data_IF_893454187912
#
_entry.id   IF_893454187912
#
_cell.length_a   1.000
_cell.length_b   1.000
_cell.length_c   1.000
_cell.angle_alpha   90.00
_cell.angle_beta   90.00
_cell.angle_gamma   90.00
#
_symmetry.space_group_name_H-M   'P 1'
#
loop_
_entity.id
_entity.type
_entity.pdbx_description
1 polymer ?
#
# COMPACT_ATOMS: atom_id res chain seq x y z
N UNK A 1 -28.60 6.59 -0.37
CA UNK A 1 -27.39 7.60 -0.55
C UNK A 1 -26.68 6.42 1.48
N UNK A 2 -26.22 6.98 1.54
CA UNK A 2 -25.22 6.74 2.59
C UNK A 2 -25.35 7.34 3.51
N UNK A 3 -25.48 6.85 5.08
CA UNK A 3 -25.72 7.73 5.77
C UNK A 3 -24.68 8.36 6.46
N UNK A 4 -24.58 9.37 6.95
CA UNK A 4 -23.11 10.06 6.83
C UNK A 4 -23.35 10.79 8.83
N UNK A 5 -22.57 9.99 9.91
CA UNK A 5 -22.88 11.21 10.88
C UNK A 5 -22.43 12.14 10.98
N UNK A 6 -23.32 13.31 11.82
CA UNK A 6 -22.97 14.34 12.06
C UNK A 6 -21.72 14.83 12.14
N UNK A 7 -21.09 13.85 13.43
CA UNK A 7 -20.00 14.46 14.19
C UNK A 7 -18.71 12.89 13.20
N UNK A 8 -19.29 12.05 12.29
CA UNK A 8 -18.26 11.82 11.46
C UNK A 8 -17.18 12.68 11.03
N UNK A 9 -15.55 12.40 11.16
CA UNK A 9 -14.57 12.91 10.90
C UNK A 9 -13.55 12.16 9.84
N UNK A 10 -13.69 11.01 9.86
CA UNK A 10 -12.43 10.07 9.41
C UNK A 10 -13.47 9.44 8.23
N UNK A 11 -12.53 9.79 7.07
CA UNK A 11 -13.54 8.99 5.61
C UNK A 11 -12.10 7.88 5.20
N UNK A 12 -12.86 6.83 4.26
CA UNK A 12 -11.85 6.19 3.69
C UNK A 12 -12.01 6.44 2.38
N UNK A 13 -10.33 6.51 1.50
CA UNK A 13 -10.69 6.75 0.25
C UNK A 13 -9.57 6.14 -0.54
N UNK A 14 -9.75 5.32 -1.46
CA UNK A 14 -9.72 4.27 -2.72
C UNK A 14 -8.92 5.25 -4.14
N UNK A 15 -7.66 5.39 -3.75
CA UNK A 15 -6.96 5.77 -4.92
C UNK A 15 -6.35 4.92 -5.96
N UNK A 16 -6.92 5.78 -7.00
CA UNK A 16 -5.84 4.52 -8.32
C UNK A 16 -4.65 5.31 -8.76
N UNK A 17 -3.61 5.06 -8.56
CA UNK A 17 -2.68 5.20 -8.76
C UNK A 17 -1.59 4.45 -10.45
N UNK A 18 -1.72 4.81 -11.16
CA UNK A 18 -0.73 4.14 -12.16
C UNK A 18 0.54 4.90 -12.54
N UNK A 19 1.31 3.54 -12.78
CA UNK A 19 3.05 3.53 -12.70
C UNK A 19 3.11 3.55 -14.22
N UNK A 20 3.88 3.84 -15.16
CA UNK A 20 4.65 3.32 -16.39
C UNK A 20 5.89 3.95 -15.99
N UNK A 21 6.77 2.81 -16.52
CA UNK A 21 8.14 2.23 -16.74
C UNK A 21 8.56 2.68 -17.80
N UNK A 22 9.91 2.96 -18.41
CA UNK A 22 10.52 3.65 -19.27
C UNK A 22 10.87 2.08 -20.17
N UNK A 23 10.43 1.95 -21.49
CA UNK A 23 10.55 0.29 -22.60
C UNK A 23 9.59 -0.51 -21.56
N UNK A 24 8.94 -0.64 -20.74
CA UNK A 24 7.65 -1.34 -20.25
C UNK A 24 6.70 -1.19 -20.74
N UNK A 25 5.47 -1.87 -21.89
CA UNK A 25 4.73 -2.18 -22.14
C UNK A 25 3.48 -1.85 -21.15
N UNK A 26 3.75 -2.88 -20.08
CA UNK A 26 2.72 -3.26 -19.33
C UNK A 26 2.95 -1.63 -18.09
N UNK A 27 1.44 -1.61 -17.56
CA UNK A 27 1.03 -0.67 -16.47
C UNK A 27 1.31 -1.23 -15.43
N UNK A 28 1.52 -0.78 -14.07
CA UNK A 28 0.75 -1.75 -12.95
C UNK A 28 0.28 -0.75 -12.08
N UNK A 29 -0.60 -1.05 -11.83
CA UNK A 29 -1.98 -0.06 -11.10
C UNK A 29 -2.07 -0.76 -9.45
N UNK A 30 -1.89 0.59 -8.73
CA UNK A 30 -2.46 0.40 -7.20
C UNK A 30 -3.25 1.13 -7.42
N UNK A 31 -4.46 0.15 -6.24
CA UNK A 31 -5.03 1.15 -5.68
C UNK A 31 -4.99 1.43 -3.66
N UNK A 32 -4.46 2.84 -3.93
CA UNK A 32 -4.11 2.95 -2.23
C UNK A 32 -5.57 2.95 -1.62
N UNK A 33 -5.54 2.85 -0.21
CA UNK A 33 -6.51 2.82 0.65
C UNK A 33 -5.86 3.92 1.69
N UNK A 34 -6.46 5.14 2.37
CA UNK A 34 -6.04 5.69 2.82
C UNK A 34 -6.98 6.28 3.80
N UNK A 35 -6.64 7.13 4.67
CA UNK A 35 -8.03 7.58 5.84
C UNK A 35 -7.24 8.95 5.45
N UNK A 36 -8.64 10.00 5.18
CA UNK A 36 -8.89 11.15 5.24
C UNK A 36 -9.99 11.73 6.42
N UNK A 37 -8.90 12.72 7.00
CA UNK A 37 -9.77 13.56 8.15
C UNK A 37 -10.39 14.95 7.27
N UNK A 38 -11.80 14.85 7.54
CA UNK A 38 -12.67 15.73 7.07
C UNK A 38 -14.03 16.70 7.82
N UNK A 39 -14.20 17.79 7.67
CA UNK A 39 -15.62 17.82 8.30
C UNK A 39 -16.67 17.56 7.54
N UNK A 40 -16.59 17.42 6.39
CA UNK A 40 -18.10 17.25 5.61
C UNK A 40 -17.13 16.33 4.53
N UNK A 41 -18.28 15.31 3.48
CA UNK A 41 -17.90 14.81 2.16
C UNK A 41 -17.47 15.30 1.38
N UNK A 42 -17.76 16.64 0.86
CA UNK A 42 -16.70 17.48 0.05
C UNK A 42 -15.49 18.09 0.19
N UNK A 43 -15.25 18.48 1.57
CA UNK A 43 -14.39 18.09 1.91
C UNK A 43 -13.11 17.25 2.10
N UNK A 44 -13.93 15.82 2.38
CA UNK A 44 -13.02 15.04 2.26
C UNK A 44 -12.65 14.17 0.68
N UNK A 45 -13.49 14.34 -0.20
CA UNK A 45 -13.32 14.28 -1.36
C UNK A 45 -12.32 15.56 -2.05
N UNK A 46 -12.01 16.72 -1.38
CA UNK A 46 -10.85 17.43 -2.19
C UNK A 46 -9.83 17.77 -1.63
N UNK A 47 -9.88 16.81 0.10
CA UNK A 47 -8.68 16.15 0.10
C UNK A 47 -8.01 15.12 0.16
N UNK A 48 -9.03 14.27 -0.32
CA UNK A 48 -8.60 12.70 -1.31
C UNK A 48 -7.97 12.84 -2.68
N UNK A 49 -8.26 13.89 -3.27
CA UNK A 49 -7.48 14.28 -4.54
C UNK A 49 -6.23 14.75 -4.57
N UNK A 50 -6.37 15.75 -3.94
CA UNK A 50 -5.00 15.99 -3.45
C UNK A 50 -3.95 15.37 -3.36
N UNK A 51 -4.35 14.44 -1.96
CA UNK A 51 -3.35 12.91 -1.00
C UNK A 51 -2.91 12.24 -2.65
N UNK A 52 -4.38 12.44 -3.57
CA UNK A 52 -3.61 11.57 -4.75
C UNK A 52 -2.30 12.05 -5.44
N UNK A 53 -2.70 13.68 -5.85
CA UNK A 53 -1.85 14.55 -6.30
C UNK A 53 -0.29 14.68 -6.04
N UNK A 54 -0.89 14.79 -4.75
CA UNK A 54 0.88 14.55 -3.84
C UNK A 54 1.32 13.34 -3.64
N UNK A 55 1.15 12.14 -4.54
CA UNK A 55 1.57 10.79 -4.29
C UNK A 55 1.71 10.74 -5.86
N UNK A 56 1.98 11.56 -7.14
CA UNK A 56 2.51 11.48 -8.25
C UNK A 56 4.12 11.72 -7.77
N UNK A 57 5.27 10.91 -8.69
CA UNK A 57 6.44 10.88 -8.61
C UNK A 57 6.92 10.50 -9.54
N UNK A 58 7.98 11.17 -9.98
CA UNK A 58 9.44 10.34 -10.93
C UNK A 58 10.12 10.18 -10.16
N UNK A 59 10.77 9.01 -10.52
CA UNK A 59 12.49 8.49 -10.16
C UNK A 59 13.60 7.55 -10.87
N UNK A 60 14.40 7.23 -10.86
CA UNK A 60 14.61 6.10 -11.84
C UNK A 60 14.41 4.87 -10.70
N UNK A 61 14.37 3.38 -11.38
CA UNK A 61 14.09 1.87 -11.06
C UNK A 61 15.87 1.98 -10.71
N UNK A 62 16.07 0.71 -10.32
CA UNK A 62 17.36 0.23 -10.14
C UNK A 62 18.28 -0.22 -11.54
N UNK A 63 17.68 -0.35 -12.73
CA UNK A 63 18.13 -0.34 -14.14
C UNK A 63 18.05 0.88 -14.84
N UNK A 64 17.62 2.10 -13.93
CA UNK A 64 17.84 3.55 -14.46
C UNK A 64 16.75 3.62 -15.19
N UNK A 65 15.93 3.03 -15.41
CA UNK A 65 14.86 3.60 -16.16
C UNK A 65 13.91 4.44 -15.12
N UNK A 66 13.61 5.03 -16.32
CA UNK A 66 12.25 6.34 -15.91
C UNK A 66 11.00 5.81 -15.43
N UNK A 67 10.66 5.87 -14.08
CA UNK A 67 9.14 5.24 -13.69
C UNK A 67 8.59 6.82 -13.04
N UNK A 68 7.14 6.81 -13.47
CA UNK A 68 6.46 7.63 -13.05
C UNK A 68 5.02 6.86 -12.84
N UNK A 69 4.82 7.84 -11.45
CA UNK A 69 3.15 7.09 -10.57
C UNK A 69 2.50 8.58 -11.27
N UNK A 70 1.49 8.29 -11.58
CA UNK A 70 0.08 8.91 -11.60
C UNK A 70 -1.04 8.64 -11.26
N UNK A 71 -1.63 10.27 -10.15
CA UNK A 71 -2.66 10.11 -9.39
C UNK A 71 -3.63 9.57 -10.69
N UNK A 72 -5.03 8.96 -10.91
CA UNK A 72 -5.95 8.71 -12.13
C UNK A 72 -7.20 9.11 -11.69
N UNK A 73 -7.57 9.03 -10.15
CA UNK A 73 -8.97 9.27 -9.97
C UNK A 73 -8.99 8.41 -8.35
N UNK A 74 -10.35 8.84 -7.85
CA UNK A 74 -10.53 7.91 -6.77
C UNK A 74 -11.19 6.52 -7.36
N UNK A 75 -11.24 5.33 -6.91
CA UNK A 75 -12.07 4.35 -7.23
C UNK A 75 -13.56 4.48 -6.26
N UNK A 76 -13.46 5.18 -4.62
CA UNK A 76 -14.30 5.35 -4.37
C UNK A 76 -13.99 6.08 -2.75
N UNK A 77 -15.19 6.92 -1.99
CA UNK A 77 -15.10 7.24 -0.98
C UNK A 77 -16.16 6.84 0.16
N UNK A 78 -15.59 6.60 1.68
CA UNK A 78 -16.67 5.91 2.03
C UNK A 78 -16.65 6.25 3.42
N UNK A 79 -17.53 7.22 4.07
CA UNK A 79 -17.41 7.48 5.66
C UNK A 79 -16.86 6.60 6.74
N UNK A 80 -16.48 6.52 7.62
CA UNK A 80 -16.15 5.49 8.60
C UNK A 80 -16.93 5.90 9.95
N UNK A 81 -17.67 4.81 10.21
CA UNK A 81 -18.40 4.51 11.51
C UNK A 81 -18.19 4.88 12.68
N UNK A 82 -16.86 4.12 12.61
CA UNK A 82 -16.43 3.96 13.81
C UNK A 82 -15.62 4.76 14.48
N UNK A 83 -15.31 4.66 15.56
CA UNK A 83 -14.31 5.62 16.43
C UNK A 83 -12.91 5.02 15.67
N UNK A 84 -11.88 5.64 15.46
CA UNK A 84 -10.56 5.00 15.16
C UNK A 84 -9.81 4.34 16.41
N UNK A 85 -10.51 3.12 16.66
CA UNK A 85 -9.87 2.06 17.88
C UNK A 85 -9.06 0.51 17.17
N UNK A 86 -8.58 -0.07 18.02
CA UNK A 86 -8.42 -1.58 18.18
C UNK A 86 -10.01 -2.22 17.42
N UNK A 87 -9.92 -2.76 16.52
CA UNK A 87 -10.75 -3.77 15.84
C UNK A 87 -12.08 -2.50 15.00
N UNK A 88 -11.71 -1.21 15.34
CA UNK A 88 -12.42 -0.35 14.05
C UNK A 88 -12.48 -0.98 12.59
N UNK A 89 -14.23 -1.09 12.56
CA UNK A 89 -13.98 -1.25 10.66
C UNK A 89 -14.27 -0.02 9.77
N UNK A 90 -13.11 0.00 9.16
CA UNK A 90 -12.75 0.90 8.26
C UNK A 90 -13.61 0.64 7.00
N UNK A 91 -14.41 -0.28 6.82
CA UNK A 91 -14.70 -0.56 5.28
C UNK A 91 -15.58 -2.04 5.58
N UNK A 92 -16.31 -2.79 4.62
CA UNK A 92 -16.46 -3.96 4.50
C UNK A 92 -16.65 -4.15 2.97
N UNK A 93 -16.40 -5.38 2.59
CA UNK A 93 -16.61 -6.05 0.92
C UNK A 93 -18.24 -6.95 1.23
N UNK A 94 -19.07 -6.49 0.57
CA UNK A 94 -20.17 -7.38 0.77
C UNK A 94 -20.27 -8.42 -0.80
N UNK A 95 -20.67 -9.73 -0.40
CA UNK A 95 -21.07 -10.53 -1.33
C UNK A 95 -22.42 -11.27 -0.87
N UNK A 96 -23.54 -11.25 -2.14
CA UNK A 96 -24.59 -11.92 -1.54
C UNK A 96 -24.48 -13.38 -2.68
N UNK A 97 -24.93 -14.13 -2.03
CA UNK A 97 -25.55 -15.79 -2.38
C UNK A 97 -24.31 -16.19 -2.76
N UNK A 98 -23.34 -16.81 -1.94
CA UNK A 98 -22.28 -17.19 -1.70
C UNK A 98 -22.30 -18.45 -1.31
N UNK A 99 -21.78 -19.53 -2.15
CA UNK A 99 -22.19 -20.77 -1.99
C UNK A 99 -20.93 -21.35 -0.58
N UNK A 100 -21.18 -21.98 0.15
CA UNK A 100 -19.83 -22.58 1.01
C UNK A 100 -18.83 -23.05 0.67
N UNK A 101 -18.65 -23.37 -0.50
CA UNK A 101 -17.18 -23.84 -1.46
C UNK A 101 -16.70 -22.26 -1.65
N UNK A 102 -17.15 -21.53 -2.06
CA UNK A 102 -16.23 -20.16 -2.35
C UNK A 102 -16.44 -19.62 -0.79
N UNK A 103 -17.02 -19.23 0.27
CA UNK A 103 -16.78 -19.27 1.38
C UNK A 103 -15.69 -19.47 1.83
N UNK A 104 -15.23 -20.67 2.03
CA UNK A 104 -14.08 -21.14 2.08
C UNK A 104 -12.93 -21.10 1.09
N UNK A 105 -13.19 -20.81 0.28
CA UNK A 105 -11.72 -19.96 -0.92
C UNK A 105 -11.60 -18.64 -0.07
N UNK A 106 -12.40 -17.85 0.36
CA UNK A 106 -11.96 -16.24 0.65
C UNK A 106 -11.13 -16.52 2.26
N UNK A 107 -10.85 -17.72 2.96
CA UNK A 107 -10.53 -18.05 4.11
C UNK A 107 -9.32 -18.13 3.24
N UNK A 108 -8.18 -17.70 4.45
CA UNK A 108 -6.43 -17.90 4.34
C UNK A 108 -5.96 -18.45 5.24
N UNK A 109 -5.18 -20.03 5.81
CA UNK A 109 -4.53 -20.25 6.66
C UNK A 109 -3.49 -19.03 6.65
N UNK A 110 -3.32 -19.22 8.24
CA UNK A 110 -2.08 -18.35 8.72
C UNK A 110 -0.88 -17.81 7.93
N UNK A 111 -0.21 -19.34 7.54
CA UNK A 111 1.08 -19.73 6.77
C UNK A 111 0.88 -18.85 5.69
N UNK A 112 -0.52 -18.97 4.56
CA UNK A 112 -0.24 -17.91 3.71
C UNK A 112 -0.90 -16.62 3.55
N UNK A 113 -1.18 -15.90 4.76
CA UNK A 113 -1.40 -14.68 5.05
C UNK A 113 0.07 -14.05 4.53
N UNK A 114 -0.26 -12.76 4.19
CA UNK A 114 1.11 -12.05 3.26
C UNK A 114 2.04 -11.40 4.61
N UNK A 115 1.32 -11.70 5.28
CA UNK A 115 2.47 -11.64 6.60
C UNK A 115 3.34 -12.55 7.01
N UNK A 116 3.06 -13.42 7.05
CA UNK A 116 3.55 -14.92 7.26
C UNK A 116 4.25 -15.65 5.78
N UNK A 117 3.96 -15.34 4.70
CA UNK A 117 4.74 -16.04 3.92
C UNK A 117 6.21 -15.47 3.19
N UNK A 118 6.99 -16.53 3.76
CA UNK A 118 8.34 -15.69 3.34
C UNK A 118 8.56 -15.54 1.97
N UNK A 119 9.52 -14.42 2.44
CA UNK A 119 9.90 -13.83 1.74
C UNK A 119 10.15 -14.16 0.21
N UNK A 120 9.16 -13.43 -0.95
CA UNK A 120 9.74 -14.15 -1.82
C UNK A 120 10.69 -13.32 -3.13
N UNK A 121 11.72 -14.15 -3.56
CA UNK A 121 12.77 -13.67 -4.63
C UNK A 121 11.76 -12.37 -5.33
N UNK A 122 12.33 -11.36 -6.11
CA UNK A 122 11.37 -10.54 -6.89
C UNK A 122 11.39 -11.46 -7.57
N UNK A 123 9.90 -11.62 -8.48
CA UNK A 123 9.91 -12.15 -9.67
C UNK A 123 10.42 -11.53 -11.01
N UNK A 124 11.42 -11.81 -11.72
CA UNK A 124 11.96 -10.73 -12.78
C UNK A 124 11.53 -10.42 -14.48
N UNK A 125 10.54 -10.72 -14.57
CA UNK A 125 9.19 -10.97 -15.13
C UNK A 125 8.49 -10.22 -15.10
N UNK A 126 8.07 -9.49 -13.56
CA UNK A 126 7.23 -8.82 -13.48
C UNK A 126 7.94 -6.77 -13.43
N UNK A 127 6.92 -6.02 -13.57
CA UNK A 127 7.57 -4.37 -14.17
C UNK A 127 8.29 -4.10 -12.67
N UNK A 128 9.14 -3.21 -12.92
CA UNK A 128 9.76 -2.92 -11.69
C UNK A 128 10.16 -1.87 -11.43
N UNK A 129 9.39 -1.69 -10.60
CA UNK A 129 8.81 0.09 -10.00
C UNK A 129 9.56 0.27 -8.89
N UNK A 130 10.85 -0.69 -8.06
CA UNK A 130 11.12 0.11 -7.26
C UNK A 130 11.88 1.15 -7.42
N UNK A 131 12.03 2.29 -6.26
CA UNK A 131 13.01 3.27 -5.88
C UNK A 131 15.03 2.74 -6.26
N UNK A 132 15.80 3.54 -6.73
CA UNK A 132 16.86 2.89 -6.67
C UNK A 132 17.25 4.10 -5.59
N UNK A 133 16.98 4.68 -5.04
CA UNK A 133 17.64 5.31 -3.73
C UNK A 133 17.51 4.76 -2.73
N UNK A 134 15.93 4.63 -2.57
CA UNK A 134 15.72 3.83 -1.35
C UNK A 134 16.22 2.77 -1.61
N UNK A 135 16.60 1.74 -2.62
CA UNK A 135 16.92 0.41 -2.50
C UNK A 135 18.63 0.06 -2.15
N UNK A 136 19.64 1.30 -2.89
CA UNK A 136 20.43 1.89 -2.09
C UNK A 136 20.67 2.22 -0.82
N UNK A 137 19.46 2.87 0.14
CA UNK A 137 19.66 3.27 1.38
C UNK A 137 19.06 2.06 2.04
N UNK A 138 18.60 1.19 1.87
CA UNK A 138 17.82 -0.10 2.65
C UNK A 138 19.41 -1.30 2.36
N UNK A 139 19.70 -1.27 1.42
CA UNK A 139 21.25 -2.22 1.12
C UNK A 139 22.03 -1.56 2.07
N UNK A 140 22.79 -0.40 2.48
CA UNK A 140 23.63 0.36 3.46
C UNK A 140 23.15 -0.18 4.57
N UNK A 141 21.67 0.23 5.20
CA UNK A 141 21.29 -0.14 6.31
C UNK A 141 21.63 -1.70 6.95
N UNK A 142 20.99 -2.17 5.66
CA UNK A 142 21.49 -4.07 6.03
C UNK A 142 23.13 -4.19 6.16
N UNK A 143 24.04 -3.24 5.60
CA UNK A 143 25.15 -3.71 5.68
C UNK A 143 25.89 -3.09 6.74
N UNK A 144 25.34 -2.29 7.45
CA UNK A 144 25.94 -1.77 8.83
C UNK A 144 24.97 -2.18 9.67
N UNK A 145 24.09 -2.87 9.42
CA UNK A 145 23.57 -3.88 10.55
C UNK A 145 24.20 -5.12 10.71
N UNK A 146 25.08 -5.65 9.74
CA UNK A 146 25.46 -6.80 9.43
C UNK A 146 27.29 -6.64 10.31
N UNK A 147 27.62 -5.77 9.66
CA UNK A 147 29.11 -5.57 10.43
C UNK A 147 29.23 -5.10 11.62
N UNK A 148 27.81 -4.36 12.44
CA UNK A 148 27.70 -4.44 13.79
C UNK A 148 27.59 -5.81 14.59
N UNK A 149 26.71 -6.84 13.91
CA UNK A 149 26.58 -7.79 14.61
C UNK A 149 28.06 -8.37 14.37
N UNK A 150 28.85 -8.31 13.34
CA UNK A 150 30.45 -9.14 12.82
C UNK A 150 31.24 -8.55 14.51
N UNK A 151 31.26 -7.59 14.77
CA UNK A 151 32.16 -7.20 15.83
C UNK A 151 31.51 -7.46 16.71
N UNK A 152 30.34 -7.72 17.71
CA UNK A 152 29.85 -8.36 18.47
C UNK A 152 30.21 -10.10 18.63
N UNK A 153 30.66 -10.31 17.71
CA UNK A 153 30.62 -12.30 17.63
C UNK A 153 32.26 -12.13 18.18
N UNK A 154 32.58 -11.30 17.45
CA UNK A 154 34.52 -11.81 17.84
C UNK A 154 34.71 -11.05 19.16
N UNK A 155 34.14 -10.19 19.78
CA UNK A 155 34.35 -10.26 21.29
C UNK A 155 33.92 -11.38 22.32
N UNK A 156 33.28 -11.93 22.10
CA UNK A 156 32.71 -12.97 22.72
C UNK A 156 33.15 -14.26 22.69
N UNK A 157 34.42 -14.51 21.74
CA UNK A 157 35.30 -15.93 21.29
C UNK A 157 36.52 -15.44 21.80
N UNK A 158 36.99 -14.43 22.64
CA UNK A 158 38.36 -13.64 23.11
C UNK A 158 37.67 -13.83 24.61
#
# INVERSE_FOLDING_TARGET
MAYIPKDAKWYVAELVMECRIEGESRNVVHVDIVLVRANSPEEAFEKAEQLGREGEVLYLNPVNQRTVWLYRGLRDLNVIHDELEHGAELMFEERINISEGAVQEMITTKSQLNLFRPDKQRDPSRPNYACKEIMEEALRMINDSAVQRGVGADEIMS
#
